data_IF_227945478378
#
_entry.id   IF_227945478378
#
_cell.length_a   1.000
_cell.length_b   1.000
_cell.length_c   1.000
_cell.angle_alpha   90.00
_cell.angle_beta   90.00
_cell.angle_gamma   90.00
#
_symmetry.space_group_name_H-M   'P 1'
#
loop_
_entity.id
_entity.type
_entity.pdbx_description
1 polymer ?
#
# COMPACT_ATOMS: atom_id res chain seq x y z
N UNK A 1 -64.81 25.74 20.73
CA UNK A 1 -63.38 26.58 21.00
C UNK A 1 -62.66 26.00 19.91
N UNK A 2 -62.24 26.14 18.94
CA UNK A 2 -61.56 25.66 18.27
C UNK A 2 -59.81 26.03 18.90
N UNK A 3 -59.04 25.41 19.00
CA UNK A 3 -57.86 25.84 19.37
C UNK A 3 -56.50 25.59 18.32
N UNK A 4 -56.10 26.63 17.72
CA UNK A 4 -55.31 26.71 16.83
C UNK A 4 -53.81 26.62 17.25
N UNK A 5 -52.91 25.52 16.96
CA UNK A 5 -51.99 25.51 17.62
C UNK A 5 -50.89 26.49 16.44
N UNK A 6 -49.98 27.66 16.63
CA UNK A 6 -48.97 27.93 15.74
C UNK A 6 -47.61 26.87 15.51
N UNK A 7 -47.36 26.68 14.14
CA UNK A 7 -46.73 26.08 13.56
C UNK A 7 -45.03 26.51 14.22
N UNK A 8 -43.60 25.78 14.55
CA UNK A 8 -42.95 26.89 14.72
C UNK A 8 -41.95 27.67 12.94
N UNK A 9 -41.86 28.55 13.02
CA UNK A 9 -41.03 29.35 11.77
C UNK A 9 -38.99 28.62 12.04
N UNK A 10 -39.24 28.13 10.91
CA UNK A 10 -37.71 27.49 10.46
C UNK A 10 -37.26 28.96 10.03
N UNK A 11 -36.48 29.38 10.80
CA UNK A 11 -35.51 30.95 10.65
C UNK A 11 -34.40 30.30 9.29
N UNK A 12 -34.49 30.96 8.51
CA UNK A 12 -34.22 30.41 7.14
C UNK A 12 -32.61 31.51 7.18
N UNK A 13 -31.29 30.79 7.74
CA UNK A 13 -30.30 32.01 7.37
C UNK A 13 -30.20 32.73 6.22
N UNK A 14 -30.03 33.76 6.36
CA UNK A 14 -29.61 34.45 4.91
C UNK A 14 -28.84 34.19 4.47
N UNK A 15 -28.36 33.78 3.55
CA UNK A 15 -27.60 33.42 2.24
C UNK A 15 -26.49 34.63 2.43
N UNK A 16 -26.65 35.64 2.33
CA UNK A 16 -25.47 36.90 2.53
C UNK A 16 -24.46 36.20 3.64
N UNK A 17 -25.47 36.15 5.09
CA UNK A 17 -24.72 35.97 6.06
C UNK A 17 -23.83 34.45 6.13
N UNK A 18 -24.45 33.62 5.25
CA UNK A 18 -23.59 32.34 5.28
C UNK A 18 -22.03 32.94 4.49
N UNK A 19 -22.35 33.20 2.98
CA UNK A 19 -21.17 33.49 2.13
C UNK A 19 -20.24 34.60 3.01
N UNK A 20 -20.63 35.37 3.32
CA UNK A 20 -19.85 36.38 4.99
C UNK A 20 -18.82 35.37 5.49
N UNK A 21 -19.70 34.64 6.43
CA UNK A 21 -18.99 33.54 7.07
C UNK A 21 -18.25 32.69 6.05
N UNK A 22 -18.48 32.46 5.76
CA UNK A 22 -17.53 31.03 4.25
C UNK A 22 -16.63 32.51 4.04
N UNK A 23 -16.46 33.53 3.50
CA UNK A 23 -15.53 34.12 2.99
C UNK A 23 -14.22 34.41 4.40
N UNK A 24 -15.20 34.61 5.21
CA UNK A 24 -13.98 35.10 6.48
C UNK A 24 -13.16 33.76 7.27
N UNK A 25 -13.87 32.42 6.92
CA UNK A 25 -13.58 31.12 7.29
C UNK A 25 -12.31 30.48 6.18
N UNK A 26 -12.65 31.07 4.66
CA UNK A 26 -11.65 30.75 3.61
C UNK A 26 -10.72 31.83 3.72
N UNK A 27 -10.74 33.08 4.74
CA UNK A 27 -10.15 34.08 4.76
C UNK A 27 -8.94 33.54 5.77
N UNK A 28 -9.17 33.14 6.97
CA UNK A 28 -8.46 32.63 8.02
C UNK A 28 -7.71 31.58 7.83
N UNK A 29 -8.36 30.50 6.76
CA UNK A 29 -8.01 29.47 6.62
C UNK A 29 -6.45 29.46 5.62
N UNK A 30 -6.36 30.48 4.32
CA UNK A 30 -5.36 31.39 3.92
C UNK A 30 -4.16 32.03 4.87
N UNK A 31 -4.78 32.62 5.74
CA UNK A 31 -3.92 33.27 6.41
C UNK A 31 -3.27 32.14 7.48
N UNK A 32 -3.77 31.51 7.71
CA UNK A 32 -3.00 30.37 8.71
C UNK A 32 -2.24 29.28 8.13
N UNK A 33 -2.79 28.69 6.36
CA UNK A 33 -2.30 27.59 6.08
C UNK A 33 -1.37 27.96 4.68
N UNK A 34 -1.75 28.96 4.36
CA UNK A 34 -0.71 29.51 3.26
C UNK A 34 0.00 30.55 3.71
N UNK A 35 0.49 31.43 4.42
CA UNK A 35 1.00 32.63 4.79
C UNK A 35 2.38 32.05 5.34
N UNK A 36 2.40 31.05 6.64
CA UNK A 36 3.53 30.73 7.57
C UNK A 36 4.86 30.14 6.69
N UNK A 37 4.68 29.90 5.41
CA UNK A 37 5.80 29.11 4.63
C UNK A 37 5.97 29.92 3.29
N UNK A 38 5.37 31.25 2.86
CA UNK A 38 5.51 32.62 2.44
C UNK A 38 6.88 32.86 3.00
N UNK A 39 6.66 32.99 3.69
CA UNK A 39 7.95 34.38 4.78
C UNK A 39 8.77 33.52 4.97
N UNK A 40 8.76 32.09 5.58
CA UNK A 40 10.15 31.34 6.63
C UNK A 40 11.06 30.59 4.94
N UNK A 41 10.88 30.68 4.06
CA UNK A 41 11.25 29.82 2.68
C UNK A 41 11.53 28.31 2.75
N UNK A 42 10.74 27.77 3.67
CA UNK A 42 10.61 26.98 3.99
C UNK A 42 9.21 25.96 4.23
N UNK A 43 8.53 25.97 2.70
CA UNK A 43 7.79 25.54 2.53
C UNK A 43 7.56 24.10 2.89
N UNK A 44 6.62 23.40 3.67
CA UNK A 44 6.75 21.95 3.94
C UNK A 44 6.41 21.19 2.29
N UNK A 45 6.38 21.81 1.31
CA UNK A 45 6.09 20.82 -0.05
C UNK A 45 7.33 20.70 -0.80
N UNK A 46 8.40 21.36 -0.41
CA UNK A 46 9.51 21.57 -1.25
C UNK A 46 10.67 20.69 -0.71
N UNK A 47 10.59 20.34 0.45
CA UNK A 47 10.88 19.13 0.77
C UNK A 47 10.37 18.14 1.98
N UNK A 48 9.90 17.08 1.31
CA UNK A 48 8.71 16.00 2.09
C UNK A 48 10.03 15.54 2.81
N UNK A 49 9.23 14.89 4.31
CA UNK A 49 10.02 14.48 5.39
C UNK A 49 10.76 13.38 4.79
N UNK A 50 11.91 12.84 5.15
CA UNK A 50 12.43 12.19 4.70
C UNK A 50 11.85 10.67 5.64
N UNK A 51 12.07 9.89 4.29
CA UNK A 51 11.36 7.84 4.82
C UNK A 51 12.99 7.18 5.58
N UNK A 52 12.50 6.79 7.06
CA UNK A 52 13.57 6.34 7.87
C UNK A 52 14.35 4.85 7.47
N UNK A 53 13.43 4.29 6.24
CA UNK A 53 13.22 3.07 6.19
C UNK A 53 14.18 3.05 4.48
N UNK A 54 14.67 3.57 3.84
CA UNK A 54 15.30 3.78 2.81
C UNK A 54 16.14 3.10 2.09
N UNK A 55 16.77 2.75 3.34
CA UNK A 55 18.70 2.46 3.11
C UNK A 55 17.80 0.68 2.91
N UNK A 56 16.80 0.21 3.85
CA UNK A 56 16.28 -1.02 3.76
C UNK A 56 15.80 -1.26 2.31
N UNK A 57 14.60 -0.56 2.23
CA UNK A 57 14.00 -0.43 0.54
C UNK A 57 14.92 -0.61 -0.72
N UNK A 58 15.96 0.13 -0.36
CA UNK A 58 17.39 -0.51 -1.13
C UNK A 58 18.21 -1.74 -1.36
N UNK A 59 18.09 -2.01 -0.55
CA UNK A 59 18.66 -3.82 -0.20
C UNK A 59 17.62 -4.60 -0.62
N UNK A 60 16.62 -4.20 0.18
CA UNK A 60 15.15 -5.35 -0.47
C UNK A 60 15.43 -5.59 -2.35
N UNK A 61 15.78 -4.83 -3.18
CA UNK A 61 15.56 -3.93 -4.33
C UNK A 61 16.78 -4.51 -4.74
N UNK A 62 17.93 -5.05 -4.25
CA UNK A 62 19.12 -5.52 -4.38
C UNK A 62 19.29 -6.79 -3.81
N UNK A 63 18.91 -7.55 -3.02
CA UNK A 63 18.85 -8.72 -2.31
C UNK A 63 17.36 -9.37 -2.34
N UNK A 64 16.38 -9.50 -2.77
CA UNK A 64 15.51 -9.64 -2.49
C UNK A 64 14.97 -9.89 -1.21
N UNK A 65 13.46 -10.51 -0.85
CA UNK A 65 13.00 -10.59 0.28
C UNK A 65 13.55 -11.98 0.93
N UNK A 66 14.09 -12.64 1.69
CA UNK A 66 13.79 -13.90 1.87
C UNK A 66 12.54 -14.25 3.10
N UNK A 67 12.41 -15.18 2.81
CA UNK A 67 10.52 -15.90 2.83
C UNK A 67 10.98 -17.10 3.47
N UNK A 68 10.49 -17.26 5.02
CA UNK A 68 10.61 -18.58 5.42
C UNK A 68 9.76 -19.61 5.28
N UNK A 69 10.25 -20.52 5.29
CA UNK A 69 9.92 -21.93 4.08
C UNK A 69 9.75 -21.64 2.76
N UNK A 70 10.36 -20.68 2.50
CA UNK A 70 10.49 -20.73 0.63
C UNK A 70 12.03 -20.85 0.37
N UNK A 71 12.87 -21.27 -0.28
CA UNK A 71 14.21 -21.65 -1.12
C UNK A 71 14.32 -20.57 -1.60
N UNK A 72 14.81 -19.61 -1.73
CA UNK A 72 15.13 -18.65 -3.20
C UNK A 72 16.59 -19.05 -3.80
N UNK A 73 15.72 -19.65 -5.19
CA UNK A 73 16.78 -20.08 -6.26
C UNK A 73 17.34 -19.31 -7.15
N UNK A 74 16.11 -17.96 -7.43
CA UNK A 74 16.90 -17.18 -8.13
C UNK A 74 16.84 -15.37 -7.74
N UNK A 75 18.14 -15.00 -7.97
CA UNK A 75 16.58 -13.47 -7.57
C UNK A 75 17.88 -12.47 -9.08
N UNK A 76 17.11 -11.58 -8.93
CA UNK A 76 17.63 -10.22 -10.25
C UNK A 76 16.60 -8.94 -10.30
N UNK A 77 17.02 -8.06 -10.58
CA UNK A 77 16.64 -6.68 -10.76
C UNK A 77 16.58 -6.79 -12.42
N UNK A 78 15.44 -5.91 -13.08
CA UNK A 78 14.80 -6.20 -13.87
C UNK A 78 13.93 -4.59 -13.91
N UNK A 79 14.84 -3.76 -14.97
CA UNK A 79 14.00 -2.33 -15.01
C UNK A 79 13.11 -2.66 -16.24
N UNK A 80 11.39 -2.19 -15.67
CA UNK A 80 10.67 -2.16 -16.81
C UNK A 80 10.03 -0.60 -16.39
N UNK A 81 10.04 0.00 -17.98
CA UNK A 81 10.02 1.87 -17.66
C UNK A 81 10.37 2.25 -17.21
N UNK A 82 10.42 3.57 -16.24
CA UNK A 82 11.35 3.57 -15.60
C UNK A 82 11.95 3.31 -14.39
N UNK A 83 11.48 1.90 -13.78
CA UNK A 83 11.28 1.41 -12.42
C UNK A 83 12.21 0.35 -12.77
N UNK A 84 12.98 0.34 -11.34
CA UNK A 84 13.85 -1.18 -11.21
C UNK A 84 13.23 -1.83 -10.11
N UNK A 85 12.41 -3.33 -10.94
CA UNK A 85 12.06 -3.86 -9.96
C UNK A 85 13.33 -5.33 -9.36
N UNK A 86 12.93 -5.50 -8.16
CA UNK A 86 13.39 -6.82 -7.53
C UNK A 86 12.71 -7.64 -8.18
N UNK A 87 13.12 -8.84 -8.83
CA UNK A 87 12.32 -10.67 -8.81
C UNK A 87 13.28 -11.33 -8.26
N UNK A 88 12.26 -12.64 -7.79
CA UNK A 88 13.32 -13.15 -7.34
C UNK A 88 11.86 -15.02 -7.92
N UNK A 89 12.41 -15.94 -7.99
CA UNK A 89 12.12 -17.31 -7.83
C UNK A 89 12.29 -17.84 -6.17
N UNK A 90 11.40 -18.08 -5.90
CA UNK A 90 11.43 -19.39 -4.75
C UNK A 90 10.97 -20.23 -4.99
N UNK A 91 10.75 -21.30 -4.47
CA UNK A 91 10.26 -23.13 -3.50
C UNK A 91 10.15 -23.49 -2.77
N UNK A 92 9.03 -23.99 -2.59
CA UNK A 92 8.32 -24.64 -1.07
C UNK A 92 9.40 -26.08 -1.04
N UNK A 93 8.94 -26.27 0.10
CA UNK A 93 9.47 -27.77 0.31
C UNK A 93 8.74 -28.86 -0.63
N UNK A 94 7.62 -28.31 -1.03
CA UNK A 94 6.59 -29.22 -2.10
C UNK A 94 6.88 -28.91 -3.58
N UNK A 95 8.15 -28.68 -3.65
CA UNK A 95 8.41 -28.35 -5.00
C UNK A 95 7.20 -26.96 -5.68
N UNK A 96 6.75 -26.45 -5.09
CA UNK A 96 5.99 -25.23 -5.94
C UNK A 96 6.94 -24.20 -6.10
N UNK A 97 6.37 -23.89 -6.98
CA UNK A 97 7.57 -22.38 -7.46
C UNK A 97 6.64 -21.09 -7.38
N UNK A 98 6.80 -20.61 -6.54
CA UNK A 98 6.62 -18.76 -6.86
C UNK A 98 7.60 -17.66 -7.20
N UNK A 99 6.73 -16.55 -7.93
CA UNK A 99 7.69 -15.99 -8.64
C UNK A 99 6.88 -14.25 -7.64
N UNK A 100 8.40 -13.40 -7.18
CA UNK A 100 7.93 -12.36 -6.66
C UNK A 100 8.57 -11.23 -7.11
N UNK A 101 7.57 -9.97 -7.23
CA UNK A 101 8.16 -8.79 -7.93
C UNK A 101 7.86 -8.18 -6.83
N UNK A 102 8.77 -6.93 -6.70
CA UNK A 102 8.91 -6.21 -5.41
C UNK A 102 9.38 -4.55 -6.14
N UNK A 103 8.29 -3.78 -6.05
CA UNK A 103 9.00 -2.41 -6.80
C UNK A 103 9.03 -1.31 -5.10
N UNK A 104 10.08 -0.58 -5.33
CA UNK A 104 10.71 -0.36 -3.56
C UNK A 104 10.63 1.40 -3.80
N UNK A 105 9.91 2.01 -2.96
CA UNK A 105 10.05 3.54 -3.27
C UNK A 105 11.65 3.99 -3.35
N UNK A 106 11.41 4.73 -4.19
CA UNK A 106 13.15 5.53 -4.47
C UNK A 106 13.33 6.70 -3.51
N UNK A 107 12.71 7.37 -2.82
CA UNK A 107 12.90 8.65 -1.97
C UNK A 107 11.29 9.27 -1.66
N UNK A 108 11.41 10.50 -0.86
CA UNK A 108 10.43 10.83 -0.47
C UNK A 108 9.37 11.30 -1.24
N UNK A 109 9.17 11.63 -2.50
CA UNK A 109 8.31 12.11 -3.42
C UNK A 109 7.86 10.75 -4.32
N UNK A 110 8.42 9.81 -4.17
CA UNK A 110 7.99 8.40 -4.81
C UNK A 110 7.00 8.17 -4.61
N UNK A 111 6.04 7.80 -5.30
CA UNK A 111 4.36 7.50 -4.77
C UNK A 111 3.56 6.11 -5.43
N UNK A 112 2.97 5.78 -5.09
CA UNK A 112 2.32 4.35 -5.88
C UNK A 112 1.51 4.95 -7.51
N UNK A 113 2.10 4.50 -7.99
CA UNK A 113 1.30 5.23 -9.51
C UNK A 113 0.49 4.20 -10.64
N UNK A 114 0.40 2.90 -9.95
CA UNK A 114 -0.69 1.73 -10.55
C UNK A 114 0.80 0.58 -11.57
N UNK A 115 1.99 0.70 -10.61
CA UNK A 115 2.64 -0.24 -10.97
C UNK A 115 2.30 -1.65 -11.60
N UNK A 116 1.26 -1.74 -11.82
CA UNK A 116 0.75 -3.30 -12.32
C UNK A 116 0.63 -3.31 -14.09
N UNK A 117 0.27 -2.06 -14.72
CA UNK A 117 0.47 -1.97 -15.97
C UNK A 117 1.76 -2.44 -16.76
N UNK A 118 3.01 -1.66 -15.61
CA UNK A 118 4.11 -2.35 -16.31
C UNK A 118 4.73 -3.62 -16.71
N UNK A 119 3.82 -4.46 -15.51
CA UNK A 119 3.61 -5.90 -15.28
C UNK A 119 3.02 -6.81 -16.33
N UNK A 120 2.14 -6.00 -16.19
CA UNK A 120 1.36 -6.58 -17.62
C UNK A 120 1.77 -6.50 -18.98
N UNK A 121 2.15 -5.19 -19.66
CA UNK A 121 2.88 -5.24 -20.46
C UNK A 121 3.55 -5.94 -20.76
N UNK A 122 4.55 -6.56 -20.02
CA UNK A 122 5.72 -7.66 -19.79
C UNK A 122 5.39 -9.02 -20.12
N UNK A 123 4.46 -9.13 -19.20
CA UNK A 123 4.22 -10.61 -19.18
C UNK A 123 3.27 -11.11 -20.51
N UNK A 124 3.07 -10.09 -20.89
CA UNK A 124 1.74 -10.49 -21.88
C UNK A 124 0.66 -11.78 -21.88
N UNK A 125 0.43 -11.58 -20.60
CA UNK A 125 -0.62 -12.50 -19.91
C UNK A 125 -2.24 -11.99 -20.32
N UNK A 126 -3.16 -13.20 -20.15
CA UNK A 126 -4.00 -12.97 -19.56
C UNK A 126 -5.15 -13.17 -18.89
N UNK A 127 -6.14 -12.51 -17.98
CA UNK A 127 -6.18 -12.36 -16.77
C UNK A 127 -7.91 -12.56 -16.47
N UNK A 128 -8.11 -13.38 -15.47
CA UNK A 128 -9.37 -14.21 -14.93
C UNK A 128 -9.79 -14.07 -14.06
N UNK A 129 -10.96 -14.18 -12.99
CA UNK A 129 -11.45 -13.86 -11.54
C UNK A 129 -11.02 -13.19 -10.59
N UNK A 130 -10.71 -11.94 -11.09
CA UNK A 130 -10.28 -11.33 -9.88
C UNK A 130 -11.41 -11.04 -9.07
N UNK A 131 -10.47 -11.04 -7.40
CA UNK A 131 -11.14 -11.52 -6.67
C UNK A 131 -10.67 -10.56 -4.95
N UNK A 132 -11.06 -9.95 -4.53
CA UNK A 132 -10.24 -9.52 -3.25
C UNK A 132 -9.97 -10.22 -2.21
N UNK A 133 -8.91 -10.70 -1.84
CA UNK A 133 -8.62 -11.39 -0.58
C UNK A 133 -7.90 -10.33 0.86
N UNK A 134 -8.44 -10.84 1.29
CA UNK A 134 -8.29 -10.08 3.24
C UNK A 134 -7.86 -10.69 4.01
N UNK A 135 -6.00 -10.50 4.50
CA UNK A 135 -5.65 -10.94 5.53
C UNK A 135 -5.42 -9.94 6.57
N UNK A 136 -4.89 -10.62 7.64
CA UNK A 136 -4.35 -10.08 8.72
C UNK A 136 -2.74 -10.66 9.02
N UNK A 137 -2.22 -9.92 9.60
CA UNK A 137 -0.29 -10.32 10.11
C UNK A 137 -0.09 -9.61 11.40
N UNK A 138 0.66 -10.57 12.11
CA UNK A 138 0.87 -9.82 13.13
C UNK A 138 1.65 -8.66 12.89
N UNK A 139 1.41 -7.69 13.69
CA UNK A 139 2.65 -6.32 14.12
C UNK A 139 3.65 -6.72 14.82
N UNK A 140 4.68 -5.83 14.42
CA UNK A 140 5.54 -5.82 15.64
C UNK A 140 5.36 -4.97 16.46
N UNK A 141 5.41 -5.47 17.74
CA UNK A 141 5.28 -5.07 19.25
C UNK A 141 6.36 -4.02 19.28
N UNK A 142 5.75 -3.13 19.45
CA UNK A 142 6.50 -1.38 20.29
C UNK A 142 6.64 -1.82 21.62
N UNK A 143 8.18 -1.47 21.82
CA UNK A 143 8.89 -2.21 23.22
C UNK A 143 7.90 -1.31 24.37
N UNK A 144 7.17 -0.59 24.36
CA UNK A 144 6.31 0.54 25.18
C UNK A 144 4.80 0.14 25.53
N UNK A 145 4.47 -0.54 25.22
CA UNK A 145 3.06 -0.89 25.61
C UNK A 145 2.90 -2.70 25.62
N UNK A 146 2.66 -2.90 27.12
CA UNK A 146 1.83 -4.15 27.37
C UNK A 146 0.20 -4.10 27.19
N UNK A 147 -0.21 -4.53 26.19
CA UNK A 147 -1.14 -5.29 25.99
C UNK A 147 -1.67 -4.85 24.50
N UNK A 148 -2.19 -6.48 24.03
CA UNK A 148 -3.02 -6.43 22.52
C UNK A 148 -1.51 -6.60 21.18
N UNK A 149 -1.10 -7.98 20.88
CA UNK A 149 -0.43 -8.05 19.62
C UNK A 149 -1.64 -7.12 18.57
N UNK A 150 -0.96 -5.87 18.23
CA UNK A 150 -1.54 -5.45 16.99
C UNK A 150 -1.61 -6.08 16.03
N UNK A 151 -2.77 -6.41 15.20
CA UNK A 151 -3.04 -6.98 13.94
C UNK A 151 -2.59 -5.82 12.60
N UNK A 152 -1.97 -6.55 11.72
CA UNK A 152 -2.66 -5.51 10.53
C UNK A 152 -3.29 -5.67 9.07
N UNK A 153 -3.80 -5.38 8.86
CA UNK A 153 -5.05 -5.81 8.28
C UNK A 153 -4.46 -5.71 6.76
N UNK A 154 -4.58 -6.43 5.70
CA UNK A 154 -4.08 -6.27 4.76
C UNK A 154 -4.90 -6.82 3.27
N UNK A 155 -5.47 -6.12 2.63
CA UNK A 155 -6.24 -6.41 1.41
C UNK A 155 -5.31 -6.42 0.02
N UNK A 156 -5.76 -7.43 -0.88
CA UNK A 156 -4.77 -7.57 -1.71
C UNK A 156 -5.65 -8.39 -3.18
N UNK A 157 -5.52 -8.19 -4.31
CA UNK A 157 -6.31 -8.38 -5.26
C UNK A 157 -5.68 -9.62 -5.53
N UNK A 158 -6.72 -10.94 -5.99
CA UNK A 158 -6.06 -12.34 -5.93
C UNK A 158 -6.70 -12.15 -7.64
N UNK A 159 -5.75 -12.48 -8.50
CA UNK A 159 -6.55 -13.53 -9.87
C UNK A 159 -5.87 -14.17 -10.16
N UNK A 160 -6.38 -15.07 -11.43
CA UNK A 160 -5.88 -15.81 -12.53
C UNK A 160 -5.34 -15.20 -13.82
N UNK A 161 -3.94 -15.41 -13.88
CA UNK A 161 -3.20 -14.70 -15.31
C UNK A 161 -2.48 -16.30 -15.81
N UNK A 162 -2.53 -15.98 -17.62
CA UNK A 162 -1.84 -17.09 -18.13
C UNK A 162 -0.98 -16.33 -19.42
N UNK A 163 -0.06 -17.34 -19.68
CA UNK A 163 0.69 -16.81 -20.63
C UNK A 163 1.25 -18.11 -21.56
N UNK A 164 1.35 -17.95 -22.77
CA UNK A 164 1.73 -19.45 -23.59
C UNK A 164 2.67 -20.63 -22.74
N UNK A 165 3.45 -20.47 -21.15
CA UNK A 165 4.16 -21.14 -21.18
C UNK A 165 3.18 -21.47 -19.50
N UNK A 166 3.11 -20.52 -19.47
CA UNK A 166 2.47 -21.19 -17.74
C UNK A 166 0.79 -20.17 -17.09
N UNK A 167 0.42 -21.36 -16.44
CA UNK A 167 -0.63 -20.38 -15.57
C UNK A 167 -0.38 -20.30 -14.09
N UNK A 168 -0.81 -18.85 -13.69
CA UNK A 168 -0.30 -18.20 -12.37
C UNK A 168 -1.47 -17.63 -11.34
N UNK A 169 -1.30 -18.53 -10.24
CA UNK A 169 -2.43 -17.63 -8.96
C UNK A 169 -1.75 -16.31 -8.68
N UNK A 170 -1.70 -14.87 -9.21
CA UNK A 170 -1.38 -13.60 -8.82
C UNK A 170 -2.06 -12.90 -7.77
N UNK A 171 -1.36 -12.73 -6.97
CA UNK A 171 -1.73 -12.01 -5.38
C UNK A 171 -1.05 -10.38 -5.92
N UNK A 172 -1.72 -9.16 -5.58
CA UNK A 172 -1.13 -7.86 -5.97
C UNK A 172 -1.60 -6.91 -4.91
N UNK A 173 -0.66 -5.79 -4.11
CA UNK A 173 -0.98 -4.93 -3.03
C UNK A 173 -0.43 -4.24 -3.00
N UNK A 174 -0.36 -2.73 -3.06
CA UNK A 174 0.85 -1.92 -2.02
C UNK A 174 1.04 -2.43 -0.18
N UNK A 175 2.25 -2.67 0.16
CA UNK A 175 2.63 -3.00 1.23
C UNK A 175 3.09 -1.46 2.14
N UNK A 176 2.64 -1.11 3.64
CA UNK A 176 3.08 -0.42 3.94
C UNK A 176 3.29 -0.79 5.55
N UNK A 177 3.58 -0.21 6.58
CA UNK A 177 3.79 -0.66 8.01
C UNK A 177 2.61 -0.68 8.49
N UNK A 178 1.79 -0.14 8.61
CA UNK A 178 0.24 -0.04 9.44
C UNK A 178 -1.19 -0.95 8.36
N UNK A 179 -0.33 -1.57 7.20
CA UNK A 179 -1.52 -2.03 6.52
C UNK A 179 -0.98 -2.27 5.54
N UNK A 180 -2.07 -3.28 3.89
CA UNK A 180 -1.83 -2.86 2.55
C UNK A 180 -3.27 -3.38 1.85
N UNK A 181 -2.83 -2.77 0.85
CA UNK A 181 -3.85 -2.35 -0.10
C UNK A 181 -3.66 -2.52 -1.88
N UNK A 182 -4.45 -3.31 -2.82
CA UNK A 182 -4.43 -2.98 -3.98
C UNK A 182 -4.66 -1.64 -4.65
N UNK A 183 -5.15 -0.37 -3.55
CA UNK A 183 -5.28 0.61 -4.35
C UNK A 183 -4.44 1.73 -4.05
N UNK A 184 -4.32 2.57 -4.89
CA UNK A 184 -3.21 3.80 -4.03
C UNK A 184 -3.13 4.70 -3.01
N UNK A 185 -5.10 4.78 -2.83
CA UNK A 185 -5.44 6.26 -2.62
C UNK A 185 -5.65 5.90 -1.05
N UNK A 186 -5.44 4.05 -0.94
CA UNK A 186 -5.60 3.92 0.71
C UNK A 186 -4.19 4.00 1.00
N UNK A 187 -3.01 3.96 0.42
CA UNK A 187 -1.74 4.50 1.07
C UNK A 187 -1.67 6.23 1.20
N UNK A 188 -2.38 6.50 0.52
CA UNK A 188 -2.38 8.40 0.25
C UNK A 188 -2.76 8.33 1.52
N UNK A 189 -3.90 8.25 1.72
CA UNK A 189 -4.41 8.30 3.39
C UNK A 189 -3.67 8.09 4.27
N UNK A 190 -3.10 7.24 4.71
CA UNK A 190 -2.02 6.32 5.53
C UNK A 190 -0.66 7.28 5.58
N UNK A 191 -0.31 8.21 4.31
CA UNK A 191 1.03 8.74 4.55
C UNK A 191 0.49 10.36 4.58
N UNK A 192 -0.74 10.64 4.43
CA UNK A 192 -1.33 12.20 5.35
C UNK A 192 -1.51 11.86 6.40
N UNK A 193 -1.89 11.43 6.95
CA UNK A 193 -1.79 10.94 8.86
C UNK A 193 -0.38 10.70 9.34
N UNK A 194 0.60 9.86 8.50
CA UNK A 194 1.99 10.18 9.10
C UNK A 194 2.64 11.63 8.58
N UNK A 195 1.83 12.30 7.98
CA UNK A 195 2.69 13.60 7.58
C UNK A 195 2.33 14.52 8.70
N UNK A 196 0.93 14.11 9.98
CA UNK A 196 0.75 15.10 10.66
C UNK A 196 1.78 14.82 11.88
N UNK A 197 2.45 13.66 11.61
CA UNK A 197 3.74 13.45 12.69
C UNK A 197 5.10 13.86 11.83
N UNK A 198 4.90 14.06 10.93
CA UNK A 198 6.50 14.72 10.11
C UNK A 198 7.10 13.21 9.36
N UNK A 199 6.14 12.56 9.24
CA UNK A 199 7.33 11.08 8.82
C UNK A 199 6.02 10.87 7.84
N UNK A 200 6.86 9.86 6.47
CA UNK A 200 6.17 9.62 5.22
C UNK A 200 6.17 8.13 5.24
N UNK A 201 5.07 7.31 4.80
CA UNK A 201 4.55 5.85 4.43
C UNK A 201 5.56 5.34 3.96
N UNK A 202 6.48 4.65 4.35
CA UNK A 202 7.17 4.12 3.03
C UNK A 202 5.94 2.82 2.64
N UNK A 203 6.49 2.36 1.26
CA UNK A 203 5.99 1.50 0.83
C UNK A 203 6.82 0.53 -0.45
N UNK A 204 6.25 -0.71 -0.43
CA UNK A 204 6.31 -1.96 -1.91
C UNK A 204 5.31 -1.90 -1.99
N UNK A 205 5.11 -2.25 -3.47
CA UNK A 205 4.22 -2.90 -4.89
C UNK A 205 4.95 -4.44 -4.46
N UNK A 206 3.82 -5.23 -4.38
CA UNK A 206 3.84 -6.72 -4.14
C UNK A 206 2.88 -7.57 -5.29
N UNK A 207 4.09 -8.32 -6.24
CA UNK A 207 3.22 -8.56 -6.71
C UNK A 207 4.19 -10.52 -6.66
N UNK A 208 2.99 -11.39 -5.78
CA UNK A 208 3.07 -12.65 -6.05
C UNK A 208 2.78 -13.68 -6.97
N UNK A 209 3.52 -14.67 -7.81
CA UNK A 209 2.73 -15.39 -8.67
C UNK A 209 3.17 -16.75 -7.79
N UNK A 210 2.13 -17.42 -7.94
CA UNK A 210 2.14 -18.60 -7.66
C UNK A 210 1.96 -19.84 -9.08
N UNK A 211 2.75 -20.47 -9.57
CA UNK A 211 2.45 -21.81 -10.65
C UNK A 211 1.12 -22.31 -9.56
N UNK A 212 0.53 -22.68 -10.77
CA UNK A 212 -0.64 -23.46 -11.03
C UNK A 212 -0.98 -24.56 -12.25
N UNK A 213 -1.90 -25.47 -11.82
CA UNK A 213 -2.09 -26.15 -13.17
C UNK A 213 -2.84 -25.13 -13.83
N UNK A 214 -2.66 -25.78 -15.50
CA UNK A 214 -4.00 -25.02 -16.33
C UNK A 214 -5.32 -25.52 -16.19
N UNK A 215 -6.28 -24.56 -15.92
CA UNK A 215 -7.71 -24.96 -16.32
C UNK A 215 -8.39 -25.37 -14.96
N UNK A 216 -7.61 -25.29 -13.90
CA UNK A 216 -7.77 -25.59 -12.30
C UNK A 216 -8.67 -24.05 -11.66
N UNK A 217 -9.58 -24.43 -10.95
CA UNK A 217 -10.23 -23.40 -10.38
C UNK A 217 -9.02 -22.73 -8.94
N UNK A 218 -8.97 -21.47 -9.05
CA UNK A 218 -8.39 -20.61 -8.52
C UNK A 218 -8.70 -20.42 -7.23
N UNK A 219 -10.16 -21.08 -6.38
CA UNK A 219 -10.30 -21.20 -5.24
C UNK A 219 -9.70 -22.32 -4.76
N UNK A 220 -8.94 -23.46 -5.46
CA UNK A 220 -8.28 -24.36 -4.67
C UNK A 220 -6.79 -23.61 -4.25
N UNK A 221 -6.00 -22.56 -4.97
CA UNK A 221 -5.17 -22.08 -4.24
C UNK A 221 -4.93 -20.55 -3.58
N UNK A 222 -6.55 -20.40 -3.20
CA UNK A 222 -6.64 -19.29 -2.27
C UNK A 222 -5.58 -19.20 -1.01
N UNK A 223 -6.02 -20.68 -0.23
CA UNK A 223 -5.30 -20.80 0.82
C UNK A 223 -3.64 -20.60 0.91
N UNK A 224 -3.11 -21.30 -0.36
CA UNK A 224 -1.80 -21.67 -0.50
C UNK A 224 -1.49 -20.30 -0.89
N UNK A 225 -1.73 -19.27 -1.95
CA UNK A 225 -1.54 -17.97 -1.95
C UNK A 225 -1.47 -17.01 -0.75
N UNK A 226 -2.82 -16.80 0.07
CA UNK A 226 -3.04 -16.01 1.13
C UNK A 226 -2.04 -16.09 2.24
N UNK A 227 -1.54 -18.03 2.34
CA UNK A 227 -0.21 -18.18 3.38
C UNK A 227 1.17 -17.48 2.52
N UNK A 228 0.98 -17.72 1.48
CA UNK A 228 2.34 -16.78 1.02
C UNK A 228 2.50 -15.37 1.25
N UNK A 229 1.07 -14.85 0.93
CA UNK A 229 0.61 -13.26 0.93
C UNK A 229 1.07 -12.76 2.56
N UNK A 230 0.42 -13.72 3.48
CA UNK A 230 1.19 -13.57 4.62
C UNK A 230 2.54 -13.47 5.22
N UNK A 231 3.34 -14.61 4.83
CA UNK A 231 4.45 -14.65 4.98
C UNK A 231 5.34 -13.44 3.99
N UNK A 232 5.00 -12.98 2.87
CA UNK A 232 5.72 -11.43 2.27
C UNK A 232 5.76 -10.68 3.36
N UNK A 233 3.99 -10.40 3.69
CA UNK A 233 3.89 -9.21 4.43
C UNK A 233 4.87 -9.59 6.02
N UNK A 234 4.64 -10.12 6.29
CA UNK A 234 5.31 -10.87 7.95
C UNK A 234 6.88 -10.32 7.31
N UNK A 235 7.35 -10.91 6.16
CA UNK A 235 8.88 -10.65 5.95
C UNK A 235 9.02 -9.30 5.62
N UNK A 236 8.66 -8.69 5.12
CA UNK A 236 8.25 -6.95 4.62
C UNK A 236 8.65 -6.24 5.93
N UNK A 237 7.36 -6.79 6.77
CA UNK A 237 7.74 -6.15 8.33
C UNK A 237 8.15 -5.96 8.96
N UNK A 238 9.14 -7.10 9.22
CA UNK A 238 10.71 -7.22 9.69
C UNK A 238 11.56 -6.89 9.41
N UNK A 239 11.75 -6.93 7.79
CA UNK A 239 13.47 -6.54 7.08
C UNK A 239 13.39 -5.25 6.82
N UNK A 240 12.17 -4.38 6.52
CA UNK A 240 12.29 -3.77 5.65
C UNK A 240 11.74 -2.30 6.64
N UNK A 241 10.53 -2.80 6.95
CA UNK A 241 9.72 -1.31 7.85
C UNK A 241 9.93 -1.70 9.70
N UNK A 242 11.00 -2.36 9.98
CA UNK A 242 11.60 -2.22 10.84
C UNK A 242 12.66 -1.00 11.53
N UNK A 243 12.22 0.24 11.93
CA UNK A 243 13.19 1.23 12.08
C UNK A 243 13.90 1.47 13.05
N UNK A 244 15.42 0.98 12.47
CA UNK A 244 16.80 0.66 13.27
C UNK A 244 16.70 2.30 13.96
N UNK A 245 16.54 2.38 15.10
CA UNK A 245 16.30 3.74 16.12
C UNK A 245 18.31 3.80 16.46
#
# INVERSE_FOLDING_TARGET
>A
MKMSIPLPTHRRLSLPILRWGLLALLLVLLMVGAMPGYLKGSWFWQSPPPITVLQNLKHLRQQGLPLPGWQMTKQRTLTLGDHVWSVQESQDSQQHTAILFLFTQNGPKDQPQVEWMDLNGIQQWETDSQQALSFTVPGTTDDRSTSSASTIPVTAQLFRAWNRQQTYAVLQWYAWPTGGSPVPSQWFMADRLAQLHRQRQPWVAVSALLEIEPLDDLSKYSDRIEALGKTIQSAILQTVFQSTG
#
